data_IF_149851151901
#
_entry.id   IF_149851151901
#
_cell.length_a   1.000
_cell.length_b   1.000
_cell.length_c   1.000
_cell.angle_alpha   90.00
_cell.angle_beta   90.00
_cell.angle_gamma   90.00
#
_symmetry.space_group_name_H-M   'P 1'
#
loop_
_entity.id
_entity.type
_entity.pdbx_description
1 polymer ?
#
# COMPACT_ATOMS: atom_id res chain seq x y z
N UNK A 1 0.87 16.94 3.28
CA UNK A 1 0.74 15.46 2.87
C UNK A 1 1.55 15.23 1.82
N UNK A 2 1.58 14.41 2.50
CA UNK A 2 2.98 13.43 1.45
C UNK A 2 2.32 11.92 0.71
N UNK A 3 3.01 12.05 -0.55
CA UNK A 3 2.44 10.56 -1.26
C UNK A 3 3.31 9.76 -1.00
N UNK A 4 3.29 8.22 -0.59
CA UNK A 4 4.54 7.19 -0.25
C UNK A 4 4.01 5.83 -1.10
N UNK A 5 4.99 5.56 -1.75
CA UNK A 5 4.81 4.61 -2.96
C UNK A 5 5.23 3.20 -2.31
N UNK A 6 4.58 2.14 -2.35
CA UNK A 6 5.08 0.65 -1.78
C UNK A 6 5.17 -0.15 -3.13
N UNK A 7 6.12 -0.90 -3.30
CA UNK A 7 6.09 -1.90 -4.73
C UNK A 7 6.14 -2.91 -3.64
N UNK A 8 5.35 -3.55 -5.18
CA UNK A 8 4.85 -5.15 -4.59
C UNK A 8 4.64 -6.14 -5.79
N UNK A 9 4.59 -7.30 -5.93
CA UNK A 9 4.45 -8.05 -7.05
C UNK A 9 2.84 -7.87 -7.49
N UNK A 10 2.58 -8.27 -8.38
CA UNK A 10 1.35 -8.17 -9.05
C UNK A 10 -0.24 -8.69 -8.40
N UNK A 11 0.69 -9.84 -7.75
CA UNK A 11 -0.71 -10.60 -6.99
C UNK A 11 -1.23 -10.37 -5.87
N UNK A 12 -0.37 -8.89 -5.47
CA UNK A 12 -0.67 -8.20 -3.81
C UNK A 12 -1.73 -6.65 -4.53
N UNK A 13 -1.54 -6.52 -5.61
CA UNK A 13 -1.76 -5.16 -5.86
C UNK A 13 -3.30 -4.90 -5.80
N UNK A 14 -4.11 -6.25 -5.99
CA UNK A 14 -5.33 -5.82 -5.86
C UNK A 14 -5.98 -5.57 -4.30
N UNK A 15 -5.38 -6.69 -3.01
CA UNK A 15 -5.76 -6.87 -2.17
C UNK A 15 -4.95 -5.34 -1.21
N UNK A 16 -3.93 -5.30 -1.67
CA UNK A 16 -3.28 -3.97 -1.13
C UNK A 16 -4.07 -2.30 -1.32
N UNK A 17 -4.74 -2.24 -2.74
CA UNK A 17 -5.87 -0.84 -2.97
C UNK A 17 -7.29 -1.20 -2.05
N UNK A 18 -7.47 -2.47 -1.91
CA UNK A 18 -8.87 -3.27 -1.42
C UNK A 18 -8.67 -2.35 0.49
N UNK A 19 -7.71 -3.01 0.19
CA UNK A 19 -7.49 -2.61 1.88
C UNK A 19 -7.39 -0.88 2.02
N UNK A 20 -6.75 0.05 1.79
CA UNK A 20 -6.50 1.15 1.52
C UNK A 20 -7.71 1.76 1.38
N UNK A 21 -8.74 2.15 -0.09
CA UNK A 21 -9.99 2.13 0.19
C UNK A 21 -10.76 1.61 1.00
N UNK A 22 -10.85 0.52 1.83
CA UNK A 22 -11.66 0.25 3.04
C UNK A 22 -11.23 0.70 4.24
N UNK A 23 -10.14 1.01 4.19
CA UNK A 23 -9.45 2.33 5.61
C UNK A 23 -9.83 3.22 5.25
N UNK A 24 -10.18 3.77 4.45
CA UNK A 24 -10.93 5.48 4.05
C UNK A 24 -9.27 5.95 3.30
N UNK A 25 -8.31 5.45 3.15
CA UNK A 25 -6.83 5.98 2.50
C UNK A 25 -6.80 6.11 1.53
N UNK A 26 -6.14 7.55 0.90
CA UNK A 26 -6.31 7.79 -0.78
C UNK A 26 -5.03 6.79 -1.48
N UNK A 27 -5.86 6.12 -2.36
CA UNK A 27 -4.99 5.21 -3.15
C UNK A 27 -4.84 5.87 -4.76
N UNK A 28 -3.54 5.73 -5.02
CA UNK A 28 -3.44 5.89 -6.54
C UNK A 28 -3.98 4.86 -7.63
N UNK A 29 -3.63 4.64 -8.98
CA UNK A 29 -4.05 3.97 -9.72
C UNK A 29 -2.74 2.87 -9.62
N UNK A 30 -2.57 1.92 -9.77
CA UNK A 30 -1.31 0.68 -9.86
C UNK A 30 -0.32 0.99 -11.52
N UNK A 31 0.40 1.11 -10.99
CA UNK A 31 1.64 1.46 -12.11
C UNK A 31 3.11 0.41 -12.20
N UNK A 32 3.41 -0.49 -13.46
CA UNK A 32 4.12 -1.46 -13.68
C UNK A 32 5.45 -0.57 -13.75
N UNK A 33 6.51 -0.93 -12.96
CA UNK A 33 7.69 -0.39 -13.49
C UNK A 33 8.94 -1.35 -13.27
N UNK A 34 9.87 -1.53 -14.60
CA UNK A 34 10.44 -2.78 -14.48
C UNK A 34 10.41 -4.33 -13.69
N UNK A 35 8.79 -4.94 -13.90
CA UNK A 35 8.71 -6.05 -13.13
C UNK A 35 7.70 -5.96 -11.74
N UNK A 36 8.20 -4.54 -11.48
CA UNK A 36 7.55 -4.32 -9.98
C UNK A 36 6.29 -3.83 -10.12
N UNK A 37 5.05 -3.62 -9.36
CA UNK A 37 4.25 -2.64 -9.23
C UNK A 37 4.31 -1.96 -7.94
N UNK A 38 4.02 -0.89 -8.81
CA UNK A 38 4.16 0.31 -7.58
C UNK A 38 3.11 0.77 -7.31
N UNK A 39 1.99 1.11 -5.64
CA UNK A 39 1.38 1.74 -5.60
C UNK A 39 1.70 3.17 -4.45
N UNK A 40 1.05 4.20 -4.67
CA UNK A 40 1.15 5.38 -3.97
C UNK A 40 0.01 5.67 -3.16
N UNK A 41 0.03 5.90 -2.11
CA UNK A 41 -0.63 6.02 -0.92
C UNK A 41 -1.25 7.28 0.05
N UNK A 42 -1.61 8.11 0.07
CA UNK A 42 -1.37 9.26 1.17
C UNK A 42 -2.67 8.89 2.30
N UNK A 43 -2.18 8.12 3.89
CA UNK A 43 -2.22 8.51 4.84
C UNK A 43 -2.61 9.91 5.74
N UNK A 44 -3.56 10.34 6.12
CA UNK A 44 -4.37 11.32 6.57
C UNK A 44 -4.34 11.22 8.21
N UNK A 45 -3.47 11.68 8.79
CA UNK A 45 -3.06 11.85 10.11
C UNK A 45 -2.06 10.56 11.29
N UNK A 46 -1.98 10.56 11.77
CA UNK A 46 -1.29 9.93 12.46
C UNK A 46 -1.76 7.90 12.64
N UNK A 47 -2.90 8.37 12.62
CA UNK A 47 -3.99 7.12 13.16
C UNK A 47 -3.65 6.19 11.75
N UNK A 48 -4.23 6.81 10.49
CA UNK A 48 -4.13 6.14 9.32
C UNK A 48 -2.81 5.90 8.87
N UNK A 49 -1.72 6.83 9.64
CA UNK A 49 -0.34 6.43 9.32
C UNK A 49 0.01 5.29 9.90
N UNK A 50 -0.24 4.87 10.98
CA UNK A 50 0.26 3.87 11.93
C UNK A 50 -0.67 2.67 11.34
N UNK A 51 -1.47 2.85 11.07
CA UNK A 51 -2.30 1.64 10.37
C UNK A 51 -1.56 1.21 9.29
N UNK A 52 -1.13 2.18 8.08
CA UNK A 52 -0.90 1.54 6.99
C UNK A 52 0.80 1.08 6.93
N UNK A 53 1.34 1.85 8.44
CA UNK A 53 2.76 0.91 8.77
C UNK A 53 2.80 -0.45 9.32
N UNK A 54 1.53 -0.53 10.01
CA UNK A 54 0.77 -2.14 10.24
C UNK A 54 0.89 -3.22 9.67
N UNK A 55 -0.31 -2.46 8.50
CA UNK A 55 -0.23 -3.54 7.60
C UNK A 55 0.63 -3.93 6.67
N UNK A 56 1.56 -2.75 6.16
CA UNK A 56 2.79 -3.05 5.28
C UNK A 56 3.92 -4.04 6.12
N UNK A 57 3.91 -3.73 7.25
CA UNK A 57 4.99 -4.63 7.84
C UNK A 57 4.48 -5.97 7.70
N UNK A 58 3.24 -6.18 8.21
CA UNK A 58 2.58 -7.21 8.43
C UNK A 58 2.70 -8.52 6.77
N UNK A 59 2.40 -7.30 6.15
CA UNK A 59 2.74 -8.08 4.67
C UNK A 59 3.89 -8.31 4.28
N UNK A 60 5.15 -7.63 4.44
CA UNK A 60 5.88 -7.60 4.53
C UNK A 60 6.51 -8.86 5.04
N UNK A 61 6.01 -9.64 6.27
CA UNK A 61 6.60 -10.63 6.91
C UNK A 61 5.90 -12.05 6.78
N UNK A 62 4.95 -11.73 5.82
CA UNK A 62 4.14 -12.82 6.08
C UNK A 62 4.29 -13.32 4.57
N UNK A 63 3.84 -12.53 3.55
CA UNK A 63 3.87 -12.58 2.02
C UNK A 63 5.16 -12.79 1.50
N UNK A 64 5.95 -11.78 1.67
CA UNK A 64 7.59 -11.73 0.92
C UNK A 64 8.62 -12.61 1.31
N UNK A 65 8.40 -13.06 2.67
CA UNK A 65 8.75 -14.01 3.24
C UNK A 65 8.84 -15.34 2.80
#
# INVERSE_FOLDING_TARGET
MKWLIAGMQKEFVEDFVRWMRDNGIRVSEPFELSGIWEVMYMPIGREQKEKCERYIEYRCNNDLM
#
